data_IF_256118219840
#
_entry.id   IF_256118219840
#
_cell.length_a   1.000
_cell.length_b   1.000
_cell.length_c   1.000
_cell.angle_alpha   90.00
_cell.angle_beta   90.00
_cell.angle_gamma   90.00
#
_symmetry.space_group_name_H-M   'P 1'
#
loop_
_entity.id
_entity.type
_entity.pdbx_description
1 polymer ?
#
# COMPACT_ATOMS: atom_id res chain seq x y z
N UNK A 1 -9.29 16.20 9.96
CA UNK A 1 -9.34 15.72 8.18
C UNK A 1 -7.99 15.51 7.65
N UNK A 2 -7.32 14.96 6.90
CA UNK A 2 -6.48 15.01 5.95
C UNK A 2 -7.29 14.72 4.89
N UNK A 3 -6.66 15.77 3.79
CA UNK A 3 -7.39 15.04 2.37
C UNK A 3 -6.07 15.33 1.61
N UNK A 4 -5.55 13.83 1.15
CA UNK A 4 -4.76 13.51 -0.41
C UNK A 4 -5.35 13.17 -1.22
N UNK A 5 -4.96 13.60 -2.20
CA UNK A 5 -5.36 13.54 -3.72
C UNK A 5 -5.08 12.25 -4.13
N UNK A 6 -5.35 11.24 -5.08
CA UNK A 6 -5.14 9.98 -5.23
C UNK A 6 -5.59 10.23 -7.06
N UNK A 7 -4.95 9.42 -7.40
CA UNK A 7 -4.74 8.97 -8.74
C UNK A 7 -5.63 7.59 -9.26
N UNK A 8 -6.03 8.01 -10.59
CA UNK A 8 -6.62 6.27 -11.41
C UNK A 8 -5.51 5.95 -12.35
N UNK A 9 -5.11 4.82 -12.06
CA UNK A 9 -4.61 3.95 -13.42
C UNK A 9 -5.75 3.40 -13.65
N UNK A 10 -5.49 3.34 -15.18
CA UNK A 10 -7.02 1.88 -16.07
C UNK A 10 -5.52 1.08 -16.45
N UNK A 11 -5.32 -0.08 -15.76
CA UNK A 11 -4.22 -1.05 -16.22
C UNK A 11 -4.89 -2.14 -17.76
N UNK A 12 -6.17 -2.31 -17.48
CA UNK A 12 -6.87 -2.94 -18.73
C UNK A 12 -8.41 -2.05 -18.77
N UNK A 13 -8.51 -2.30 -20.12
CA UNK A 13 -9.82 -1.39 -20.37
C UNK A 13 -10.73 -1.64 -18.96
N UNK A 14 -11.35 -0.92 -18.73
CA UNK A 14 -12.87 -0.70 -17.53
C UNK A 14 -12.14 -1.46 -16.26
N UNK A 15 -10.48 -1.45 -15.81
CA UNK A 15 -9.90 -2.12 -14.99
C UNK A 15 -9.27 -1.09 -14.10
N UNK A 16 -9.74 -0.17 -12.68
CA UNK A 16 -9.18 0.85 -12.17
C UNK A 16 -8.55 0.49 -11.26
N UNK A 17 -7.30 1.01 -10.80
CA UNK A 17 -7.03 1.49 -9.55
C UNK A 17 -6.77 2.56 -8.71
N UNK A 18 -7.15 2.84 -7.64
CA UNK A 18 -6.78 4.33 -7.14
C UNK A 18 -5.64 4.11 -6.30
N UNK A 19 -4.58 5.31 -6.72
CA UNK A 19 -3.30 4.96 -6.10
C UNK A 19 -2.74 6.77 -4.98
N UNK A 20 -1.94 6.21 -4.11
CA UNK A 20 -1.95 7.37 -3.49
C UNK A 20 0.13 7.66 -3.35
N UNK A 21 0.53 8.49 -3.59
CA UNK A 21 1.77 8.79 -3.55
C UNK A 21 2.71 8.20 -2.40
N UNK A 22 3.43 7.46 -2.65
CA UNK A 22 4.69 6.61 -1.29
C UNK A 22 5.31 7.79 -1.45
N UNK A 23 5.76 8.27 -0.56
CA UNK A 23 7.05 9.01 0.53
C UNK A 23 8.19 8.74 0.77
N UNK A 24 8.82 8.22 0.52
CA UNK A 24 10.78 7.24 0.90
C UNK A 24 11.27 8.29 0.49
N UNK A 25 12.63 8.29 1.07
CA UNK A 25 13.88 8.88 1.02
C UNK A 25 14.18 7.66 -0.35
N UNK A 26 14.84 8.57 -1.23
CA UNK A 26 15.52 7.79 -2.20
C UNK A 26 14.52 6.99 -3.58
N UNK A 27 13.39 6.99 -2.62
CA UNK A 27 12.09 6.40 -3.90
C UNK A 27 12.03 7.56 -4.87
N UNK A 28 11.97 7.71 -6.00
CA UNK A 28 10.62 8.34 -7.13
C UNK A 28 10.03 7.35 -7.63
N UNK A 29 8.66 8.17 -8.32
CA UNK A 29 7.73 7.70 -8.61
C UNK A 29 6.93 6.22 -8.26
N UNK A 30 6.96 6.44 -7.44
CA UNK A 30 6.52 5.16 -6.31
C UNK A 30 4.79 5.46 -5.71
N UNK A 31 4.09 4.24 -5.15
CA UNK A 31 2.61 4.30 -5.05
C UNK A 31 2.33 3.14 -4.38
N UNK A 32 1.61 3.38 -3.50
CA UNK A 32 0.45 2.72 -2.93
C UNK A 32 -0.92 2.46 -3.51
N UNK A 33 -0.91 1.14 -3.59
CA UNK A 33 -2.67 1.13 -4.25
C UNK A 33 -3.67 1.30 -2.82
N UNK A 34 -4.38 1.62 -2.96
CA UNK A 34 -5.59 1.40 -2.27
C UNK A 34 -6.41 0.48 -2.10
N UNK A 35 -6.63 -0.70 -1.19
CA UNK A 35 -7.25 -1.51 -1.76
C UNK A 35 -7.80 -1.82 -0.72
N UNK A 36 -9.31 -1.59 -0.26
CA UNK A 36 -10.18 -1.96 0.81
C UNK A 36 -10.57 -3.67 0.49
N UNK A 37 -9.80 -4.16 -0.42
CA UNK A 37 -10.16 -5.65 -0.19
C UNK A 37 -9.25 -6.31 0.60
N UNK A 38 -8.26 -5.41 0.70
CA UNK A 38 -7.06 -6.30 1.58
C UNK A 38 -7.28 -6.03 3.36
N UNK A 39 -7.32 -7.59 3.57
CA UNK A 39 -7.70 -7.09 5.08
C UNK A 39 -6.27 -6.14 6.01
N UNK A 40 -5.19 -6.65 5.48
CA UNK A 40 -4.20 -5.94 5.89
C UNK A 40 -2.90 -5.22 4.88
N UNK A 41 -2.36 -4.54 5.21
CA UNK A 41 -1.75 -3.77 4.51
C UNK A 41 -0.13 -4.21 3.85
N UNK A 42 0.32 -4.34 2.58
CA UNK A 42 0.93 -5.16 2.17
C UNK A 42 2.13 -4.36 1.56
N UNK A 43 3.74 -4.33 1.77
CA UNK A 43 4.84 -3.66 1.13
C UNK A 43 5.93 -4.39 0.47
N UNK A 44 6.18 -4.35 -0.15
CA UNK A 44 7.56 -5.08 -1.34
C UNK A 44 8.33 -5.22 -0.26
N UNK A 45 8.97 -6.57 -0.28
CA UNK A 45 9.62 -7.37 0.74
C UNK A 45 11.45 -6.70 -0.40
N UNK A 46 11.09 -6.46 -1.06
CA UNK A 46 12.75 -6.39 -2.11
C UNK A 46 13.16 -5.17 -1.62
N UNK A 47 12.02 -3.93 -0.78
CA UNK A 47 12.57 -2.41 -0.40
C UNK A 47 12.79 -2.50 1.44
N UNK A 48 14.44 -3.05 1.65
CA UNK A 48 14.52 -3.81 2.51
C UNK A 48 15.05 -2.38 3.68
N UNK A 49 15.74 -1.31 2.79
CA UNK A 49 16.17 0.10 3.38
C UNK A 49 14.81 0.79 3.92
N UNK A 50 13.45 0.11 4.08
CA UNK A 50 12.45 1.55 4.19
C UNK A 50 11.68 0.43 5.44
N UNK A 51 11.97 -0.88 5.72
CA UNK A 51 10.89 -1.42 6.66
C UNK A 51 12.02 -2.53 7.60
N UNK A 52 11.71 -2.63 8.88
CA UNK A 52 12.49 -3.45 9.76
C UNK A 52 11.31 -4.54 9.87
N UNK A 53 12.51 -5.64 9.71
CA UNK A 53 11.43 -7.30 10.31
C UNK A 53 10.94 -7.13 11.75
N UNK A 54 10.17 -7.71 11.64
CA UNK A 54 9.37 -7.88 13.09
C UNK A 54 10.23 -9.13 13.86
N UNK A 55 10.87 -9.07 15.11
CA UNK A 55 11.88 -9.82 15.40
C UNK A 55 11.26 -11.35 16.09
N UNK A 56 9.90 -11.42 16.06
CA UNK A 56 9.19 -12.83 16.60
C UNK A 56 9.00 -13.99 15.26
N UNK A 57 9.27 -13.20 13.97
CA UNK A 57 9.35 -14.10 13.13
C UNK A 57 7.88 -14.43 12.39
N UNK A 58 6.62 -13.31 13.14
CA UNK A 58 5.24 -13.75 13.12
C UNK A 58 5.01 -13.48 11.74
N UNK A 59 4.71 -14.63 11.68
CA UNK A 59 4.08 -15.62 9.91
C UNK A 59 2.42 -14.79 10.27
N UNK A 60 2.50 -14.22 9.16
CA UNK A 60 0.98 -13.82 9.10
C UNK A 60 0.28 -14.47 7.88
N UNK A 61 -1.02 -14.98 8.48
CA UNK A 61 -2.04 -15.22 7.56
C UNK A 61 -2.16 -14.46 6.02
N UNK A 62 -2.53 -14.86 5.42
CA UNK A 62 -2.83 -13.69 4.19
C UNK A 62 -4.04 -14.61 2.82
N UNK A 63 -4.86 -14.09 2.64
CA UNK A 63 -5.56 -14.90 1.87
C UNK A 63 -6.74 -15.15 2.89
N UNK A 64 -7.82 -15.11 2.04
CA UNK A 64 -8.89 -16.15 2.38
C UNK A 64 -9.97 -17.11 1.81
N UNK A 65 -8.77 -18.21 1.38
CA UNK A 65 -8.84 -19.58 0.61
C UNK A 65 -8.25 -20.61 1.70
N UNK A 66 -8.65 -21.60 1.17
CA UNK A 66 -8.15 -22.79 2.18
C UNK A 66 -6.74 -22.95 2.42
N UNK A 67 -5.56 -22.02 1.13
CA UNK A 67 -4.83 -22.50 1.41
C UNK A 67 -4.18 -20.91 2.48
N UNK A 68 -3.70 -21.23 3.33
CA UNK A 68 -2.70 -20.05 3.86
C UNK A 68 -1.14 -19.52 3.68
N UNK A 69 -1.43 -18.88 3.10
CA UNK A 69 -0.06 -18.13 2.59
C UNK A 69 0.84 -17.24 3.77
N UNK A 70 1.61 -17.78 4.05
CA UNK A 70 2.65 -17.53 5.57
C UNK A 70 3.20 -16.59 4.66
N UNK A 71 2.95 -15.16 5.09
CA UNK A 71 4.10 -14.39 4.63
C UNK A 71 4.92 -13.38 6.13
N UNK A 72 6.20 -13.50 5.44
CA UNK A 72 6.75 -12.48 6.76
C UNK A 72 6.39 -10.99 7.12
N UNK A 73 6.54 -10.21 8.36
CA UNK A 73 5.87 -8.98 8.78
C UNK A 73 6.97 -8.12 8.59
N UNK A 74 6.70 -7.01 8.67
CA UNK A 74 7.94 -6.13 8.58
C UNK A 74 6.96 -4.72 9.22
N UNK A 75 7.86 -3.95 9.68
CA UNK A 75 7.20 -2.36 10.21
C UNK A 75 7.75 -1.10 9.74
N UNK A 76 7.19 -0.28 8.94
CA UNK A 76 7.65 0.90 8.43
C UNK A 76 7.64 1.59 9.54
N UNK A 77 8.58 2.42 10.18
CA UNK A 77 8.75 3.15 11.15
C UNK A 77 7.67 4.71 11.06
N UNK A 78 8.19 5.54 9.68
CA UNK A 78 6.97 6.45 9.63
C UNK A 78 6.05 6.22 8.14
N UNK A 79 5.11 6.14 8.20
CA UNK A 79 4.10 6.04 6.84
C UNK A 79 3.47 7.47 6.70
N UNK A 80 4.63 7.77 5.08
CA UNK A 80 4.46 9.08 4.95
C UNK A 80 2.88 8.84 3.69
N UNK A 81 2.10 9.64 3.64
CA UNK A 81 1.23 9.94 2.55
C UNK A 81 1.28 11.08 2.37
N UNK A 82 1.58 11.80 1.15
CA UNK A 82 1.44 13.49 0.50
C UNK A 82 2.37 13.60 1.82
N UNK A 83 2.05 14.63 2.45
CA UNK A 83 2.59 15.65 3.26
C UNK A 83 2.04 15.28 4.60
N UNK A 84 1.40 14.57 5.05
CA UNK A 84 1.09 13.55 6.23
C UNK A 84 1.99 12.10 7.03
N UNK A 85 2.44 12.26 8.05
CA UNK A 85 3.23 11.45 9.02
C UNK A 85 1.70 10.62 9.61
N UNK A 86 1.64 9.53 9.30
CA UNK A 86 0.45 8.77 10.15
C UNK A 86 0.78 8.07 11.00
N UNK A 87 2.62 8.15 11.18
CA UNK A 87 3.15 6.75 12.38
C UNK A 87 3.71 5.63 11.66
N UNK A 88 3.97 4.56 13.01
CA UNK A 88 4.01 3.54 12.06
C UNK A 88 3.13 2.58 11.51
N UNK A 89 3.77 1.56 10.76
CA UNK A 89 2.53 0.95 9.55
C UNK A 89 2.99 -0.81 10.10
N UNK A 90 2.24 -1.68 10.31
CA UNK A 90 2.74 -2.88 10.29
C UNK A 90 2.12 -3.70 9.36
N UNK A 91 3.18 -4.38 7.98
CA UNK A 91 2.68 -4.57 7.01
C UNK A 91 3.28 -5.91 6.72
N UNK A 92 2.50 -6.77 5.88
CA UNK A 92 3.14 -8.00 5.30
C UNK A 92 3.84 -8.02 4.44
N UNK A 93 4.65 -9.17 3.81
CA UNK A 93 5.87 -8.68 3.09
C UNK A 93 5.89 -9.52 1.68
N UNK A 94 5.58 -9.20 0.58
CA UNK A 94 5.60 -9.76 -0.06
C UNK A 94 6.52 -9.38 -1.52
N UNK A 95 6.72 -10.00 -2.81
CA UNK A 95 7.54 -9.62 -3.55
C UNK A 95 6.20 -9.29 -5.07
N UNK A 96 6.76 -7.99 -4.84
CA UNK A 96 5.98 -6.62 -5.95
C UNK A 96 6.68 -6.81 -7.55
N UNK A 97 7.74 -8.09 -8.09
CA UNK A 97 8.18 -7.96 -8.89
C UNK A 97 7.06 -8.16 -10.03
N UNK A 98 6.24 -9.28 -10.23
CA UNK A 98 5.10 -9.74 -11.15
C UNK A 98 4.24 -8.16 -11.36
N UNK A 99 3.79 -7.95 -10.58
CA UNK A 99 3.22 -6.73 -10.11
C UNK A 99 3.02 -5.44 -10.57
N UNK A 100 4.57 -4.90 -10.41
CA UNK A 100 5.28 -3.48 -11.16
C UNK A 100 5.67 -3.93 -12.61
N UNK A 101 5.96 -5.34 -13.27
CA UNK A 101 6.12 -5.79 -14.42
C UNK A 101 4.44 -6.04 -15.24
N UNK A 102 3.48 -5.79 -14.57
CA UNK A 102 2.26 -5.44 -15.56
C UNK A 102 2.13 -3.73 -15.46
N UNK A 103 2.57 -3.10 -14.03
CA UNK A 103 2.11 -1.92 -14.28
C UNK A 103 2.93 -1.15 -15.09
N UNK A 104 4.19 -1.60 -15.53
CA UNK A 104 4.86 -0.63 -16.52
C UNK A 104 4.49 -0.67 -17.79
N UNK A 105 3.72 -1.61 -18.16
CA UNK A 105 3.02 -1.78 -19.26
C UNK A 105 1.97 -0.57 -19.68
N UNK A 106 1.68 0.44 -18.95
CA UNK A 106 0.69 0.98 -18.58
C UNK A 106 0.96 2.35 -17.98
N UNK A 107 2.11 2.30 -17.32
CA UNK A 107 2.44 3.58 -16.68
C UNK A 107 3.95 3.91 -16.24
N UNK A 108 4.37 4.73 -15.57
CA UNK A 108 6.03 4.74 -15.15
C UNK A 108 5.75 4.67 -13.13
N UNK A 109 4.56 4.62 -12.98
CA UNK A 109 4.01 4.56 -12.01
C UNK A 109 5.08 3.12 -11.54
N UNK A 110 5.51 2.92 -10.09
CA UNK A 110 5.98 1.92 -9.57
C UNK A 110 5.07 2.07 -8.40
N UNK A 111 4.69 0.51 -7.86
CA UNK A 111 3.88 0.16 -7.01
C UNK A 111 4.75 -0.77 -5.68
N UNK A 112 4.91 0.29 -4.89
CA UNK A 112 5.60 0.16 -3.33
C UNK A 112 4.46 -1.20 -2.38
N UNK A 113 3.40 -1.19 -2.64
CA UNK A 113 2.62 -1.71 -1.47
C UNK A 113 1.19 -1.67 -1.59
N UNK A 114 0.22 -2.51 -0.97
CA UNK A 114 -1.48 -1.97 -1.37
C UNK A 114 -1.43 -1.70 0.52
N UNK A 115 -2.34 -0.34 0.37
CA UNK A 115 -2.94 0.25 1.75
C UNK A 115 -4.25 -0.79 1.85
N UNK A 116 -4.07 -1.67 2.58
CA UNK A 116 -5.29 -2.15 3.59
C UNK A 116 -6.29 -1.86 4.22
N UNK A 117 -7.35 -2.36 4.67
CA UNK A 117 -8.24 -1.85 5.75
C UNK A 117 -7.89 -1.91 6.69
N UNK A 118 -6.61 -2.43 8.10
CA UNK A 118 -6.00 -2.58 8.71
C UNK A 118 -5.78 -1.18 8.83
N UNK A 119 -5.38 0.17 7.88
CA UNK A 119 -5.01 1.28 7.92
C UNK A 119 -6.40 1.84 7.79
N UNK A 120 -6.86 1.81 6.60
CA UNK A 120 -8.29 2.47 6.29
C UNK A 120 -9.07 2.35 7.61
N UNK A 121 -9.65 1.41 8.29
CA UNK A 121 -10.40 1.77 9.56
C UNK A 121 -9.78 2.11 10.18
N UNK A 122 -8.56 2.16 10.88
CA UNK A 122 -7.67 3.04 11.68
C UNK A 122 -7.96 4.71 11.73
N UNK A 123 -7.86 5.07 10.46
CA UNK A 123 -7.56 6.12 10.13
C UNK A 123 -9.06 7.16 9.85
N UNK A 124 -10.64 5.88 9.72
CA UNK A 124 -11.85 6.48 9.39
C UNK A 124 -11.74 7.15 8.03
N UNK A 125 -11.38 5.90 7.10
CA UNK A 125 -10.93 6.85 5.73
C UNK A 125 -12.04 6.76 4.93
N UNK A 126 -12.65 7.85 4.19
CA UNK A 126 -13.50 8.02 3.09
C UNK A 126 -12.57 8.24 1.38
N UNK A 127 -13.33 7.52 0.87
CA UNK A 127 -12.53 6.97 -0.33
C UNK A 127 -13.56 7.59 -1.45
N UNK A 128 -13.53 9.27 -1.52
CA UNK A 128 -13.92 10.04 -2.90
C UNK A 128 -13.63 10.22 -3.94
N UNK A 129 -14.05 8.73 -4.77
CA UNK A 129 -14.04 8.69 -6.49
C UNK A 129 -14.32 9.92 -7.23
N UNK A 130 -15.44 10.80 -6.82
CA UNK A 130 -15.57 11.85 -7.15
C UNK A 130 -14.88 12.70 -7.74
N UNK A 131 -14.47 13.01 -6.24
CA UNK A 131 -12.84 14.17 -6.10
C UNK A 131 -12.04 13.77 -6.59
N UNK A 132 -11.24 12.62 -6.33
CA UNK A 132 -10.46 11.69 -6.32
C UNK A 132 -9.17 12.14 -5.24
N UNK A 133 -9.81 11.69 -3.99
CA UNK A 133 -9.63 12.38 -2.86
C UNK A 133 -9.43 11.03 -1.55
N UNK A 134 -8.58 11.23 -0.81
CA UNK A 134 -8.88 9.63 0.33
C UNK A 134 -8.99 11.18 1.60
N UNK A 135 -10.04 10.93 2.08
CA UNK A 135 -10.09 11.80 3.94
C UNK A 135 -9.22 10.64 4.83
N UNK A 136 -8.77 10.94 5.67
CA UNK A 136 -7.88 10.50 6.81
C UNK A 136 -7.77 11.03 7.91
N UNK A 137 -8.74 10.34 8.67
CA UNK A 137 -8.22 10.65 10.79
C UNK A 137 -7.13 10.64 11.03
N UNK A 138 -6.04 11.85 11.40
CA UNK A 138 -4.53 11.25 11.95
C UNK A 138 -5.06 10.24 13.74
#
# INVERSE_FOLDING_TARGET
>A
MQEISFEIVELEAQTYHPLVRAEFPGLEHCWWVIDSGASKSVFDVSLTSHYVLDENDAVMATGLGKEVVETRSGTIAELKIGDFNFGPLRIALVDFGHINSEYAKFSNKKIVGLIGCDFLYSHSAILDFRHKRIELKK
#
